data_IF_461606160133
#
_entry.id   IF_461606160133
#
_cell.length_a   1.000
_cell.length_b   1.000
_cell.length_c   1.000
_cell.angle_alpha   90.00
_cell.angle_beta   90.00
_cell.angle_gamma   90.00
#
_symmetry.space_group_name_H-M   'P 1'
#
loop_
_entity.id
_entity.type
_entity.pdbx_description
1 polymer ?
#
# COMPACT_ATOMS: atom_id res chain seq x y z
N UNK A 1 23.28 -25.42 -17.29
CA UNK A 1 22.76 -25.10 -16.12
C UNK A 1 21.66 -25.55 -15.48
N UNK A 2 21.27 -25.84 -14.65
CA UNK A 2 19.84 -25.97 -14.33
C UNK A 2 19.42 -25.39 -13.76
N UNK A 3 18.41 -24.31 -13.50
CA UNK A 3 17.66 -23.49 -12.76
C UNK A 3 16.57 -23.53 -12.63
N UNK A 4 15.80 -23.50 -11.02
CA UNK A 4 14.18 -23.24 -11.33
C UNK A 4 14.32 -21.82 -10.86
N UNK A 5 12.74 -21.40 -11.69
CA UNK A 5 12.60 -20.16 -12.26
C UNK A 5 11.33 -19.91 -10.88
N UNK A 6 11.21 -19.36 -10.01
CA UNK A 6 10.32 -19.37 -8.94
C UNK A 6 9.55 -17.74 -9.10
N UNK A 7 8.20 -17.52 -9.91
CA UNK A 7 7.81 -16.37 -10.36
C UNK A 7 5.74 -16.48 -10.50
N UNK A 8 5.40 -15.47 -11.02
CA UNK A 8 3.91 -15.27 -11.06
C UNK A 8 3.64 -15.79 -12.38
N UNK A 9 2.35 -16.35 -13.35
CA UNK A 9 2.30 -16.28 -14.65
C UNK A 9 1.82 -15.04 -15.11
N UNK A 10 1.87 -14.78 -16.18
CA UNK A 10 1.15 -13.87 -17.27
C UNK A 10 -0.26 -13.79 -16.77
N UNK A 11 -1.10 -14.44 -16.45
CA UNK A 11 -2.30 -13.92 -16.40
C UNK A 11 -2.54 -13.60 -15.03
N UNK A 12 -1.80 -13.99 -13.91
CA UNK A 12 -1.74 -12.83 -12.22
C UNK A 12 -1.71 -12.06 -13.08
N UNK A 13 -2.10 -10.75 -12.57
CA UNK A 13 -2.34 -9.15 -12.98
C UNK A 13 -0.71 -8.78 -12.30
N UNK A 14 0.50 -8.71 -12.61
CA UNK A 14 1.32 -8.43 -11.84
C UNK A 14 2.71 -8.02 -12.91
N UNK A 15 3.47 -7.14 -12.62
CA UNK A 15 4.46 -7.00 -13.83
C UNK A 15 5.29 -7.70 -13.66
N UNK A 16 4.88 -9.12 -13.00
CA UNK A 16 6.57 -9.77 -13.23
C UNK A 16 6.15 -11.04 -14.26
N UNK A 17 5.10 -10.95 -14.35
CA UNK A 17 4.87 -11.90 -15.19
C UNK A 17 4.85 -12.04 -16.77
N UNK A 18 4.62 -10.62 -16.55
CA UNK A 18 4.94 -10.27 -18.49
C UNK A 18 6.20 -10.15 -18.47
N UNK A 19 7.23 -9.55 -17.54
CA UNK A 19 8.61 -9.40 -17.42
C UNK A 19 9.17 -11.33 -17.39
N UNK A 20 8.80 -11.61 -16.93
CA UNK A 20 9.12 -13.71 -17.20
C UNK A 20 8.88 -13.87 -18.68
N UNK A 21 7.79 -13.52 -18.64
CA UNK A 21 7.35 -13.83 -19.97
C UNK A 21 8.33 -13.67 -21.36
N UNK A 22 8.57 -12.35 -21.34
CA UNK A 22 9.81 -11.95 -22.09
C UNK A 22 11.30 -12.44 -21.50
N UNK A 23 11.45 -12.79 -20.54
CA UNK A 23 12.76 -13.03 -20.54
C UNK A 23 13.08 -14.88 -20.03
N UNK A 24 12.20 -15.42 -20.29
CA UNK A 24 11.85 -17.02 -20.09
C UNK A 24 12.86 -17.39 -21.76
N UNK A 25 12.45 -17.32 -23.19
CA UNK A 25 13.08 -17.94 -23.55
C UNK A 25 14.54 -17.00 -23.99
N UNK A 26 14.63 -16.48 -23.52
CA UNK A 26 16.26 -15.70 -23.42
C UNK A 26 17.33 -16.27 -22.52
N UNK A 27 16.74 -16.48 -21.48
CA UNK A 27 17.31 -17.22 -20.59
C UNK A 27 17.54 -18.99 -21.02
N UNK A 28 16.35 -19.48 -21.70
CA UNK A 28 16.66 -21.16 -22.27
C UNK A 28 17.56 -20.81 -23.07
N UNK A 29 17.96 -19.99 -23.99
CA UNK A 29 19.12 -19.55 -24.78
C UNK A 29 20.72 -20.21 -24.23
N UNK A 30 20.66 -20.11 -22.74
CA UNK A 30 21.40 -20.19 -21.95
C UNK A 30 21.28 -21.36 -20.96
N UNK A 31 20.42 -21.55 -20.33
CA UNK A 31 20.19 -22.43 -19.50
C UNK A 31 18.95 -23.46 -19.59
N UNK A 32 19.10 -24.61 -18.65
CA UNK A 32 17.47 -25.01 -18.76
C UNK A 32 16.86 -24.48 -17.81
N UNK A 33 15.83 -24.32 -17.99
CA UNK A 33 14.94 -23.35 -16.61
C UNK A 33 13.50 -24.26 -16.61
N UNK A 34 13.26 -24.70 -15.29
CA UNK A 34 12.02 -24.73 -15.15
C UNK A 34 11.27 -24.19 -14.22
N UNK A 35 9.97 -23.43 -14.53
CA UNK A 35 9.06 -23.22 -14.00
C UNK A 35 8.64 -23.45 -12.69
N UNK A 36 8.33 -22.16 -11.50
CA UNK A 36 7.42 -22.96 -10.17
C UNK A 36 6.76 -21.79 -10.18
N UNK A 37 5.47 -21.99 -9.82
CA UNK A 37 4.31 -20.53 -9.32
C UNK A 37 3.12 -21.41 -8.10
N UNK A 38 2.97 -20.51 -7.58
CA UNK A 38 2.10 -20.58 -6.18
C UNK A 38 0.66 -21.64 -6.58
N UNK A 39 0.04 -22.36 -5.61
CA UNK A 39 -0.88 -23.10 -5.89
C UNK A 39 -1.97 -22.29 -6.53
N UNK A 40 -2.68 -23.28 -7.55
CA UNK A 40 -3.92 -21.96 -8.43
C UNK A 40 -3.20 -21.66 -9.25
N UNK A 41 -1.82 -21.96 -9.72
CA UNK A 41 -1.25 -20.66 -10.81
C UNK A 41 -0.43 -21.15 -11.62
N UNK A 42 -0.45 -22.96 -11.84
CA UNK A 42 0.01 -23.84 -13.07
C UNK A 42 -0.79 -24.01 -13.91
N UNK A 43 -1.86 -22.99 -14.53
CA UNK A 43 -2.76 -23.18 -16.04
C UNK A 43 -3.10 -22.02 -16.63
N UNK A 44 -1.91 -21.04 -15.78
CA UNK A 44 -2.46 -19.46 -15.73
C UNK A 44 -1.91 -18.73 -17.33
N UNK A 45 -2.12 -18.91 -18.44
CA UNK A 45 -1.62 -17.99 -19.46
C UNK A 45 -0.29 -18.05 -19.89
N UNK A 46 0.75 -19.65 -19.42
CA UNK A 46 2.17 -19.73 -20.51
C UNK A 46 1.48 -20.23 -21.72
N UNK A 47 1.62 -19.67 -22.70
CA UNK A 47 1.82 -20.52 -23.96
C UNK A 47 2.18 -21.81 -24.04
N UNK A 48 1.94 -22.55 -24.36
CA UNK A 48 2.98 -23.87 -24.21
C UNK A 48 4.33 -23.99 -23.41
N UNK A 49 3.90 -23.52 -22.14
CA UNK A 49 4.99 -24.00 -21.30
C UNK A 49 4.52 -24.52 -20.09
N UNK A 50 4.69 -25.46 -19.37
CA UNK A 50 4.43 -26.19 -18.30
C UNK A 50 4.77 -25.50 -17.24
N UNK A 51 4.16 -24.99 -16.14
CA UNK A 51 4.89 -24.65 -14.91
C UNK A 51 4.20 -25.65 -14.03
N UNK A 52 5.10 -25.46 -12.94
CA UNK A 52 5.08 -26.39 -11.89
C UNK A 52 4.81 -26.22 -10.56
N UNK A 53 3.86 -26.97 -9.62
CA UNK A 53 3.68 -26.43 -8.38
C UNK A 53 4.85 -26.12 -7.32
N UNK A 54 5.32 -24.99 -7.04
CA UNK A 54 6.18 -24.47 -5.86
C UNK A 54 6.51 -25.52 -5.15
N UNK A 55 5.13 -26.48 -4.49
CA UNK A 55 5.14 -27.63 -3.44
C UNK A 55 5.74 -28.51 -3.99
N UNK A 56 6.70 -28.93 -5.65
CA UNK A 56 6.92 -29.64 -5.95
C UNK A 56 8.43 -29.20 -6.63
N UNK A 57 8.95 -28.49 -5.88
CA UNK A 57 10.34 -28.11 -6.22
C UNK A 57 11.09 -28.69 -5.36
N UNK A 58 11.67 -29.60 -5.65
CA UNK A 58 13.29 -30.40 -4.88
C UNK A 58 14.64 -29.22 -5.47
N UNK A 59 14.99 -28.36 -4.56
CA UNK A 59 16.19 -27.23 -4.88
C UNK A 59 17.39 -27.97 -4.78
N UNK A 60 17.63 -29.52 -4.80
CA UNK A 60 18.81 -29.90 -5.29
C UNK A 60 19.17 -30.58 -6.61
N UNK A 61 17.74 -30.60 -6.89
CA UNK A 61 17.85 -30.73 -8.41
C UNK A 61 18.09 -29.74 -9.75
N UNK A 62 18.72 -28.69 -8.91
CA UNK A 62 18.99 -27.42 -9.49
C UNK A 62 20.39 -26.90 -8.99
N UNK A 63 20.60 -26.23 -9.78
CA UNK A 63 22.07 -25.41 -9.61
C UNK A 63 21.84 -24.29 -8.97
N UNK A 64 20.54 -23.58 -9.28
CA UNK A 64 20.29 -22.39 -8.87
C UNK A 64 18.43 -22.52 -8.54
N UNK A 65 18.00 -21.76 -7.84
CA UNK A 65 16.80 -21.17 -7.11
C UNK A 65 16.74 -20.14 -7.41
N UNK A 66 16.11 -19.48 -8.89
CA UNK A 66 15.63 -17.82 -8.72
C UNK A 66 14.56 -17.24 -8.89
N UNK A 67 13.74 -16.64 -8.13
CA UNK A 67 13.16 -15.64 -7.42
C UNK A 67 12.71 -14.60 -7.64
N UNK A 68 11.66 -14.39 -8.75
CA UNK A 68 11.16 -12.53 -9.03
C UNK A 68 10.07 -12.56 -8.66
N UNK A 69 10.55 -11.38 -7.01
CA UNK A 69 10.15 -10.77 -6.15
C UNK A 69 9.69 -9.63 -6.32
N UNK A 70 8.41 -8.89 -6.11
CA UNK A 70 8.18 -7.71 -6.25
C UNK A 70 7.06 -7.16 -4.77
N UNK A 71 6.78 -5.76 -5.14
CA UNK A 71 5.50 -5.70 -4.30
C UNK A 71 4.10 -5.56 -4.39
N UNK A 72 4.22 -6.98 -4.29
CA UNK A 72 2.17 -7.46 -4.87
C UNK A 72 2.01 -8.85 -4.20
N UNK A 73 0.92 -8.89 -3.71
CA UNK A 73 0.46 -9.82 -2.92
C UNK A 73 0.48 -11.14 -3.24
N UNK A 74 0.34 -11.20 -4.99
CA UNK A 74 0.61 -12.72 -5.42
C UNK A 74 1.85 -13.28 -4.68
N UNK A 75 2.92 -12.04 -4.77
CA UNK A 75 4.43 -12.38 -4.20
C UNK A 75 4.39 -13.22 -2.98
N UNK A 76 3.52 -13.57 -2.10
CA UNK A 76 3.31 -13.47 -0.22
C UNK A 76 4.00 -15.03 -0.07
N UNK A 77 3.75 -16.06 -0.99
CA UNK A 77 4.06 -17.64 -1.22
C UNK A 77 5.96 -16.80 -0.98
N UNK A 78 7.16 -16.42 -1.81
CA UNK A 78 8.01 -16.48 -1.91
C UNK A 78 9.53 -15.88 -0.71
N UNK A 79 8.24 -15.55 0.27
CA UNK A 79 9.31 -15.19 1.30
C UNK A 79 9.63 -16.28 2.07
N UNK A 80 8.70 -17.17 2.58
CA UNK A 80 8.73 -18.23 2.96
C UNK A 80 9.46 -19.49 2.27
N UNK A 81 9.62 -19.62 1.26
CA UNK A 81 10.18 -20.12 0.66
C UNK A 81 11.62 -20.03 0.59
N UNK A 82 12.24 -18.73 0.34
CA UNK A 82 13.53 -18.13 0.01
C UNK A 82 14.24 -18.47 1.40
N UNK A 83 13.27 -18.44 2.73
CA UNK A 83 13.94 -18.68 3.96
C UNK A 83 14.14 -20.19 4.00
N UNK A 84 13.35 -20.59 3.65
CA UNK A 84 13.43 -22.91 3.44
C UNK A 84 14.47 -23.10 2.78
N UNK A 85 14.71 -22.86 1.23
CA UNK A 85 15.60 -23.23 0.28
C UNK A 85 16.69 -22.40 -0.19
N UNK A 86 16.90 -21.26 0.51
CA UNK A 86 17.65 -20.21 -0.09
C UNK A 86 17.85 -19.73 -1.77
N UNK A 87 18.16 -19.12 -2.16
CA UNK A 87 18.49 -18.93 -3.45
C UNK A 87 18.83 -17.74 -4.06
N UNK A 88 18.57 -16.52 -5.34
CA UNK A 88 19.21 -15.69 -5.52
C UNK A 88 17.55 -15.14 -6.30
N UNK A 89 17.94 -13.59 -6.01
CA UNK A 89 16.28 -13.00 -5.90
C UNK A 89 16.74 -11.98 -6.74
N UNK A 90 15.29 -11.90 -7.68
CA UNK A 90 15.67 -10.68 -8.66
C UNK A 90 14.14 -10.24 -7.88
N UNK A 91 14.82 -8.89 -7.09
CA UNK A 91 14.03 -7.65 -6.46
C UNK A 91 13.64 -6.28 -7.43
N UNK A 92 12.47 -7.15 -7.76
CA UNK A 92 11.66 -5.69 -9.00
C UNK A 92 11.52 -4.28 -7.64
N UNK A 93 10.95 -4.24 -6.87
CA UNK A 93 10.31 -3.25 -5.61
C UNK A 93 11.17 -3.35 -4.76
N UNK A 94 12.11 -1.94 -4.13
CA UNK A 94 12.72 -1.34 -2.83
C UNK A 94 11.77 -1.92 -1.36
N UNK A 95 10.07 -1.52 -1.99
CA UNK A 95 9.34 -1.18 -0.95
C UNK A 95 8.78 -2.09 -0.92
N UNK A 96 8.35 -3.58 -0.13
CA UNK A 96 7.69 -4.72 -0.09
C UNK A 96 6.62 -5.03 0.75
N UNK A 97 5.66 -3.76 0.92
CA UNK A 97 4.92 -3.83 1.77
C UNK A 97 3.69 -4.71 1.25
N UNK A 98 3.22 -4.38 0.43
CA UNK A 98 1.82 -5.02 0.01
C UNK A 98 1.99 -6.62 -0.18
N UNK A 99 3.18 -6.94 -0.75
CA UNK A 99 3.38 -8.49 -0.55
C UNK A 99 3.84 -9.14 1.12
N UNK A 100 4.30 -7.79 2.03
CA UNK A 100 4.40 -8.31 3.54
C UNK A 100 3.28 -8.39 3.93
N UNK A 101 2.03 -7.93 4.10
CA UNK A 101 1.01 -7.79 4.72
C UNK A 101 0.33 -8.98 3.85
N UNK A 102 0.59 -9.41 2.38
CA UNK A 102 -0.53 -10.60 2.24
C UNK A 102 0.53 -11.65 3.04
N UNK A 103 1.72 -11.82 2.96
CA UNK A 103 2.77 -12.81 3.82
C UNK A 103 2.67 -13.05 5.10
N UNK A 104 2.29 -12.20 5.85
CA UNK A 104 2.16 -11.89 7.37
C UNK A 104 0.88 -10.96 7.48
N UNK A 105 -0.29 -11.54 7.33
CA UNK A 105 -1.71 -10.56 8.26
C UNK A 105 -1.38 -10.36 9.03
N UNK A 106 -1.07 -10.98 10.18
CA UNK A 106 -1.03 -10.95 11.92
C UNK A 106 -0.41 -9.61 12.27
N UNK A 107 0.92 -8.96 10.94
CA UNK A 107 1.71 -7.83 11.13
C UNK A 107 0.59 -7.03 11.04
N UNK A 108 -0.39 -6.81 10.42
CA UNK A 108 -0.99 -5.30 10.00
C UNK A 108 -2.51 -5.58 10.64
N UNK A 109 -3.45 -6.75 11.26
CA UNK A 109 -4.21 -6.66 12.38
C UNK A 109 -3.86 -6.33 13.76
N UNK A 110 -2.83 -6.34 14.11
CA UNK A 110 -2.20 -6.01 15.35
C UNK A 110 -2.01 -7.08 16.41
N UNK A 111 -2.09 -6.50 17.53
CA UNK A 111 -2.18 -7.63 18.95
C UNK A 111 -0.86 -8.11 19.53
N UNK A 112 -1.08 -9.16 20.04
CA UNK A 112 0.00 -10.09 20.63
C UNK A 112 0.14 -11.17 19.38
N UNK A 113 -0.44 -11.18 18.71
CA UNK A 113 0.28 -12.07 17.22
C UNK A 113 0.78 -11.07 16.54
N UNK A 114 0.56 -9.79 16.25
CA UNK A 114 2.21 -8.87 15.40
C UNK A 114 3.09 -8.59 16.31
N UNK A 115 2.81 -8.31 17.57
CA UNK A 115 4.33 -8.40 17.84
C UNK A 115 4.69 -9.78 17.96
N UNK A 116 4.49 -10.45 18.01
CA UNK A 116 5.04 -12.08 18.38
C UNK A 116 5.87 -12.42 16.82
N UNK A 117 4.98 -12.25 15.88
CA UNK A 117 5.59 -12.21 14.21
C UNK A 117 6.78 -11.02 14.19
N UNK A 118 6.09 -9.56 14.46
CA UNK A 118 7.86 -8.64 14.68
C UNK A 118 8.81 -9.02 15.07
N UNK A 119 8.98 -9.83 16.73
CA UNK A 119 10.06 -10.52 17.09
C UNK A 119 10.52 -11.51 16.28
N UNK A 120 9.30 -12.32 16.00
CA UNK A 120 10.07 -13.60 14.98
C UNK A 120 10.60 -13.53 13.62
N UNK A 121 10.42 -12.04 13.00
CA UNK A 121 10.65 -12.09 11.41
C UNK A 121 11.51 -10.80 11.30
N UNK A 122 11.80 -9.71 12.21
CA UNK A 122 12.14 -8.81 12.59
C UNK A 122 13.08 -8.63 13.44
N UNK A 123 13.12 -9.20 14.37
CA UNK A 123 13.79 -9.59 15.88
C UNK A 123 13.23 -8.35 16.66
N UNK A 124 14.68 -7.58 17.58
CA UNK A 124 14.29 -6.97 18.91
C UNK A 124 13.85 -5.21 17.57
N UNK A 125 14.39 -5.06 17.02
CA UNK A 125 14.70 -3.45 16.01
C UNK A 125 13.40 -3.67 15.64
N UNK A 126 12.80 -4.25 14.82
CA UNK A 126 11.83 -4.04 14.22
C UNK A 126 10.50 -4.30 15.34
N UNK A 127 10.45 -4.79 16.32
CA UNK A 127 9.65 -5.56 17.71
C UNK A 127 9.31 -3.65 18.10
N UNK A 128 10.72 -2.77 18.13
CA UNK A 128 10.74 -1.54 18.98
C UNK A 128 9.82 -0.57 17.77
N UNK A 129 9.92 -0.64 16.60
CA UNK A 129 9.18 0.15 15.38
C UNK A 129 7.67 -0.54 15.74
N UNK A 130 7.26 -1.39 15.81
CA UNK A 130 6.11 -1.87 15.90
C UNK A 130 5.50 -1.34 16.63
N UNK A 131 6.13 -1.99 17.63
CA UNK A 131 5.28 -0.89 18.93
C UNK A 131 5.47 0.16 19.38
N UNK A 132 6.11 1.03 18.71
CA UNK A 132 5.64 2.54 18.31
C UNK A 132 5.01 3.03 17.89
N UNK A 133 5.33 2.26 16.83
CA UNK A 133 3.93 2.76 15.93
C UNK A 133 2.43 2.08 15.80
N UNK A 134 2.28 0.94 17.21
CA UNK A 134 0.95 0.54 17.37
C UNK A 134 0.53 1.51 18.31
N UNK A 135 1.51 2.15 19.59
CA UNK A 135 1.41 3.45 20.60
C UNK A 135 0.94 4.80 19.83
N UNK A 136 1.37 5.27 18.73
CA UNK A 136 1.38 6.29 17.90
C UNK A 136 -0.28 6.18 17.11
N UNK A 137 -0.81 4.97 16.69
CA UNK A 137 -1.63 5.15 16.24
C UNK A 137 -2.75 4.59 17.46
N UNK A 138 -2.59 4.35 18.55
CA UNK A 138 -3.47 4.26 19.93
C UNK A 138 -3.55 5.68 19.96
N UNK A 139 -2.40 6.46 20.62
CA UNK A 139 -3.08 8.27 20.69
C UNK A 139 -3.47 8.86 19.36
N UNK A 140 -3.02 8.31 18.12
CA UNK A 140 -3.83 9.35 17.17
C UNK A 140 -5.86 8.51 17.46
N UNK A 141 -5.61 7.56 17.64
CA UNK A 141 -7.54 7.58 17.73
C UNK A 141 -8.19 7.96 19.09
N UNK A 142 -7.39 8.58 20.07
CA UNK A 142 -8.06 9.20 21.26
C UNK A 142 -7.43 10.62 21.03
N UNK A 143 -6.47 11.31 20.33
CA UNK A 143 -6.42 12.85 20.12
C UNK A 143 -6.81 13.48 18.60
N UNK A 144 -7.86 14.05 19.06
CA UNK A 144 -8.13 15.29 17.50
C UNK A 144 -6.66 15.45 17.07
N UNK A 145 -6.63 15.46 15.82
CA UNK A 145 -5.79 15.80 14.73
C UNK A 145 -5.11 17.29 15.10
N UNK A 146 -3.84 17.40 15.20
CA UNK A 146 -3.69 19.34 15.72
C UNK A 146 -4.08 19.84 14.27
N UNK A 147 -5.01 20.79 14.89
CA UNK A 147 -4.88 21.88 13.93
C UNK A 147 -3.10 22.38 12.95
N UNK A 148 -3.28 21.75 12.25
CA UNK A 148 -1.99 22.09 11.28
C UNK A 148 -1.61 23.43 10.52
N UNK A 149 -1.13 24.04 11.21
CA UNK A 149 -0.32 25.36 10.58
C UNK A 149 0.32 25.06 9.02
N UNK A 150 -0.32 25.55 8.21
CA UNK A 150 -0.26 25.41 6.77
C UNK A 150 0.27 26.78 6.56
N UNK A 151 0.34 28.09 7.11
CA UNK A 151 1.06 29.03 6.69
C UNK A 151 2.50 28.70 6.15
N UNK A 152 3.07 29.35 4.91
CA UNK A 152 4.43 29.08 4.38
C UNK A 152 4.59 27.67 3.77
N UNK A 153 3.65 26.96 3.90
CA UNK A 153 4.07 25.35 2.85
C UNK A 153 3.52 25.65 1.75
N UNK A 154 4.33 25.28 0.76
CA UNK A 154 4.48 25.63 -0.59
C UNK A 154 3.18 24.77 -1.58
N UNK A 155 2.82 24.88 -2.36
CA UNK A 155 1.73 24.37 -3.54
C UNK A 155 0.00 24.30 -2.87
N UNK A 156 -1.15 24.18 -3.92
CA UNK A 156 -2.46 24.49 -3.78
C UNK A 156 -2.88 23.67 -2.32
N UNK A 157 -1.99 21.85 -2.58
CA UNK A 157 -2.35 20.86 -1.70
C UNK A 157 -1.04 20.32 -0.86
N UNK A 158 -0.95 21.42 0.10
CA UNK A 158 0.03 21.41 1.18
C UNK A 158 0.05 20.16 2.11
N UNK A 159 -0.92 19.11 2.15
CA UNK A 159 -1.06 18.02 2.56
C UNK A 159 -2.12 17.26 2.28
N UNK A 160 -2.01 15.84 2.84
CA UNK A 160 -3.28 15.38 3.04
C UNK A 160 -4.21 14.62 1.86
N UNK A 161 -5.10 14.93 1.10
CA UNK A 161 -5.58 14.13 0.06
C UNK A 161 -4.96 14.50 -1.05
N UNK A 162 -3.67 14.07 -1.91
CA UNK A 162 -2.88 14.50 -2.58
C UNK A 162 -2.10 13.39 -3.21
N UNK A 163 -1.88 13.27 -4.29
CA UNK A 163 -1.03 11.72 -4.65
C UNK A 163 0.34 12.71 -4.94
N UNK A 164 1.56 12.10 -4.78
CA UNK A 164 3.38 11.96 -4.93
C UNK A 164 3.59 11.58 -4.11
N UNK A 165 3.35 10.04 -4.17
CA UNK A 165 4.29 8.86 -3.78
C UNK A 165 4.16 7.93 -4.93
N UNK A 166 5.12 6.90 -5.10
CA UNK A 166 5.56 5.49 -5.84
C UNK A 166 5.07 4.55 -4.75
N UNK A 167 4.45 5.05 -3.82
CA UNK A 167 3.84 4.01 -2.75
C UNK A 167 2.81 3.81 -2.01
N UNK A 168 2.19 5.37 -2.63
CA UNK A 168 0.73 5.01 -2.66
C UNK A 168 -0.16 5.17 -0.85
N UNK A 169 0.57 5.65 0.06
CA UNK A 169 0.36 5.91 1.44
C UNK A 169 -0.43 6.47 2.43
N UNK A 170 -1.12 7.91 2.33
CA UNK A 170 -1.76 8.25 2.71
C UNK A 170 -3.44 8.40 3.01
N UNK A 171 -3.52 7.80 4.56
CA UNK A 171 -4.86 8.01 5.11
C UNK A 171 -4.27 9.20 5.95
N UNK A 172 -5.16 9.77 5.23
CA UNK A 172 -5.67 11.47 6.26
C UNK A 172 -6.78 11.33 6.69
N UNK A 173 -7.14 11.98 7.73
CA UNK A 173 -8.93 12.49 8.35
C UNK A 173 -8.84 13.74 7.52
N UNK A 174 -7.26 14.42 7.10
CA UNK A 174 -7.56 16.11 6.79
C UNK A 174 -6.83 16.23 5.26
N UNK A 175 -7.08 16.91 4.99
CA UNK A 175 -6.30 17.82 4.13
C UNK A 175 -5.84 19.36 4.15
N UNK A 176 -5.04 19.64 3.53
CA UNK A 176 -4.74 21.50 3.24
C UNK A 176 -5.16 21.83 1.95
N UNK A 177 -6.39 22.70 1.15
CA UNK A 177 -6.38 23.20 0.33
C UNK A 177 -6.17 24.98 0.41
N UNK A 178 -5.25 24.91 -0.45
CA UNK A 178 -4.83 26.50 -0.96
C UNK A 178 -5.26 26.91 -1.84
N UNK A 179 -5.97 27.74 -2.31
CA UNK A 179 -6.80 28.80 -3.59
C UNK A 179 -5.85 29.60 -4.09
N UNK A 180 -4.74 29.23 -5.23
CA UNK A 180 -3.74 30.30 -5.68
C UNK A 180 -4.55 31.48 -6.40
N UNK A 181 -5.19 32.17 -5.75
CA UNK A 181 -6.14 33.20 -6.04
C UNK A 181 -6.16 35.02 -5.22
N UNK A 182 -5.94 35.92 -5.63
CA UNK A 182 -6.32 37.12 -4.76
C UNK A 182 -7.67 37.80 -5.04
N UNK A 183 -8.41 37.99 -3.70
CA UNK A 183 -9.40 39.14 -3.69
C UNK A 183 -10.47 37.83 -4.01
N UNK A 184 -10.76 36.58 -3.58
CA UNK A 184 -11.48 35.40 -4.10
C UNK A 184 -12.46 35.96 -2.86
N UNK A 185 -13.82 35.77 -3.63
CA UNK A 185 -14.95 36.52 -3.04
C UNK A 185 -15.63 35.03 -2.54
N UNK A 186 -15.72 33.72 -3.18
CA UNK A 186 -16.05 32.60 -2.43
C UNK A 186 -15.61 31.35 -3.22
N UNK A 187 -15.59 30.37 -2.65
CA UNK A 187 -14.71 29.02 -3.13
C UNK A 187 -16.12 27.85 -3.19
N UNK A 188 -16.29 27.09 -4.53
CA UNK A 188 -17.43 25.89 -4.39
C UNK A 188 -16.12 24.79 -4.87
N UNK A 189 -17.22 24.19 -3.67
CA UNK A 189 -16.15 22.67 -3.71
C UNK A 189 -17.03 21.60 -4.05
N UNK A 190 -17.06 20.74 -5.00
CA UNK A 190 -18.22 19.66 -5.32
C UNK A 190 -17.47 17.77 -4.53
N UNK A 191 -18.28 17.44 -3.38
CA UNK A 191 -18.02 16.61 -2.74
C UNK A 191 -19.01 15.31 -3.02
N UNK A 192 -17.68 13.82 -3.17
CA UNK A 192 -18.69 12.91 -3.59
C UNK A 192 -17.73 11.78 -2.72
N UNK A 193 -18.45 11.80 -0.95
CA UNK A 193 -18.11 11.12 -0.02
C UNK A 193 -19.51 9.89 -0.20
N UNK A 194 -18.82 8.72 0.03
CA UNK A 194 -19.74 7.71 0.65
C UNK A 194 -20.88 7.94 1.80
N UNK A 195 -21.74 7.08 1.62
CA UNK A 195 -23.07 7.50 2.67
C UNK A 195 -22.29 7.14 3.92
N UNK A 196 -22.79 7.97 5.22
CA UNK A 196 -22.58 7.91 6.41
C UNK A 196 -21.06 8.67 6.63
N UNK A 197 -20.26 9.26 5.35
CA UNK A 197 -19.20 10.05 5.66
C UNK A 197 -19.53 11.82 5.84
N UNK A 198 -18.82 12.75 6.37
CA UNK A 198 -19.28 13.93 6.08
C UNK A 198 -17.76 14.93 6.47
N UNK A 199 -17.53 15.68 5.54
CA UNK A 199 -16.48 17.04 5.61
C UNK A 199 -16.98 17.96 6.38
N UNK A 200 -16.05 18.62 6.99
CA UNK A 200 -15.70 19.62 7.61
C UNK A 200 -14.87 20.65 6.99
N UNK A 201 -15.23 21.93 6.95
CA UNK A 201 -13.85 22.56 6.12
C UNK A 201 -13.63 23.82 7.30
N UNK A 202 -12.77 24.07 7.92
CA UNK A 202 -11.81 24.88 8.14
C UNK A 202 -11.07 25.83 7.94
N UNK A 203 -11.20 27.47 8.17
CA UNK A 203 -10.17 27.82 7.90
C UNK A 203 -10.16 28.91 8.92
N UNK A 204 -8.28 28.93 9.73
CA UNK A 204 -7.82 29.47 10.83
C UNK A 204 -8.33 28.85 11.87
N UNK A 205 -8.74 27.66 11.78
CA UNK A 205 -9.30 27.10 13.20
C UNK A 205 -10.99 27.39 13.32
N UNK A 206 -11.35 27.79 12.52
CA UNK A 206 -12.91 28.53 12.35
C UNK A 206 -13.46 27.01 10.96
N UNK A 207 -14.74 26.28 11.68
CA UNK A 207 -15.52 25.92 10.77
C UNK A 207 -16.46 26.64 10.07
N UNK A 208 -15.89 26.55 8.86
CA UNK A 208 -17.09 27.36 7.79
C UNK A 208 -18.20 26.84 7.70
N UNK A 209 -18.25 25.67 7.61
CA UNK A 209 -18.76 24.69 6.92
C UNK A 209 -18.93 23.02 7.17
N UNK A 210 -20.03 22.29 7.11
CA UNK A 210 -19.80 21.24 7.20
C UNK A 210 -21.44 20.14 6.40
N UNK A 211 -20.64 19.12 5.37
CA UNK A 211 -21.42 18.64 4.64
C UNK A 211 -21.20 17.55 4.41
N UNK A 212 -22.42 16.38 3.48
CA UNK A 212 -21.91 14.95 2.94
C UNK A 212 -21.80 15.38 1.49
N UNK A 213 -22.23 14.77 1.17
CA UNK A 213 -22.01 15.05 -0.58
C UNK A 213 -22.40 15.93 -1.00
N UNK A 214 -22.05 16.61 -2.03
CA UNK A 214 -23.03 17.42 -3.08
C UNK A 214 -21.97 18.84 -3.15
N UNK A 215 -22.83 19.91 -3.23
CA UNK A 215 -22.16 21.00 -3.76
C UNK A 215 -21.93 22.12 -2.38
N UNK A 216 -21.16 22.12 -2.13
CA UNK A 216 -20.66 23.27 -0.79
C UNK A 216 -19.75 24.71 -1.22
N UNK A 217 -20.48 26.11 -1.04
CA UNK A 217 -20.28 26.96 -0.81
C UNK A 217 -19.37 27.67 -0.26
N UNK A 218 -18.40 28.10 -0.16
CA UNK A 218 -17.59 28.87 1.21
C UNK A 218 -17.60 30.23 0.75
N UNK A 219 -17.06 31.25 1.89
CA UNK A 219 -16.75 32.67 1.79
C UNK A 219 -15.53 32.47 2.66
N UNK A 220 -14.77 32.97 2.08
CA UNK A 220 -13.09 32.68 3.31
C UNK A 220 -13.33 33.89 3.58
N UNK A 221 -12.73 33.53 5.00
CA UNK A 221 -12.23 34.39 5.96
C UNK A 221 -11.28 35.59 4.84
N UNK A 222 -9.82 34.57 4.68
CA UNK A 222 -8.78 35.96 3.79
C UNK A 222 -9.32 35.76 2.45
N UNK A 223 -9.43 37.05 2.22
CA UNK A 223 -9.60 37.18 0.62
C UNK A 223 -8.23 36.70 -0.58
N UNK A 224 -7.17 36.89 0.35
CA UNK A 224 -5.54 36.57 -0.66
C UNK A 224 -4.88 35.24 -0.35
N UNK A 225 -5.36 34.46 -1.09
CA UNK A 225 -4.93 33.02 -1.01
C UNK A 225 -5.42 32.05 0.01
N UNK A 226 -6.82 32.23 0.30
CA UNK A 226 -7.52 31.47 1.16
C UNK A 226 -7.29 29.71 1.25
N UNK A 227 -6.92 29.86 2.90
CA UNK A 227 -6.63 28.51 3.10
C UNK A 227 -7.44 27.76 4.02
N UNK A 228 -7.87 26.45 3.60
CA UNK A 228 -8.98 25.83 3.99
C UNK A 228 -8.03 24.43 4.07
N UNK A 229 -8.78 23.87 5.68
CA UNK A 229 -8.92 22.65 6.24
C UNK A 229 -9.55 22.09 6.08
N UNK A 230 -9.85 20.99 5.32
CA UNK A 230 -10.45 19.71 4.84
C UNK A 230 -10.79 18.38 5.52
N UNK A 231 -11.64 18.60 6.60
CA UNK A 231 -11.67 16.88 7.73
C UNK A 231 -12.63 16.12 7.23
N UNK A 232 -12.75 14.86 6.96
CA UNK A 232 -13.42 13.97 6.98
C UNK A 232 -13.58 13.07 7.76
N UNK A 233 -14.92 12.90 8.21
CA UNK A 233 -16.12 12.49 9.61
C UNK A 233 -16.06 11.06 8.90
N UNK A 234 -16.28 9.78 9.90
CA UNK A 234 -17.59 9.12 9.55
C UNK A 234 -16.24 7.48 8.97
N UNK A 235 -15.14 7.89 8.77
CA UNK A 235 -14.49 6.81 8.01
C UNK A 235 -13.92 5.77 8.85
N UNK A 236 -14.77 4.52 8.61
CA UNK A 236 -14.49 3.62 9.26
C UNK A 236 -13.54 2.62 8.44
N UNK A 237 -12.34 1.33 8.67
CA UNK A 237 -12.12 0.66 8.53
C UNK A 237 -12.93 -0.70 8.05
N UNK A 238 -13.49 -1.04 6.83
CA UNK A 238 -14.08 -2.07 6.77
C UNK A 238 -14.22 -3.63 7.21
N UNK A 239 -15.24 -4.34 7.16
CA UNK A 239 -14.69 -5.84 7.59
C UNK A 239 -14.00 -6.27 6.65
N UNK A 240 -13.88 -6.08 5.51
CA UNK A 240 -13.03 -6.61 4.11
C UNK A 240 -11.51 -6.00 4.21
N UNK A 241 -11.17 -5.13 4.53
CA UNK A 241 -10.07 -4.41 5.11
C UNK A 241 -9.42 -4.97 5.94
N UNK A 242 -10.50 -4.88 7.35
CA UNK A 242 -9.45 -5.53 8.47
C UNK A 242 -9.40 -7.36 7.99
N UNK A 243 -10.05 -7.81 7.33
CA UNK A 243 -9.83 -9.08 6.53
C UNK A 243 -8.33 -9.53 6.42
N UNK A 244 -8.20 -8.39 4.96
CA UNK A 244 -6.72 -8.40 4.80
C UNK A 244 -6.18 -7.64 5.28
N UNK A 245 -5.96 -7.20 6.53
CA UNK A 245 -5.05 -6.49 7.38
C UNK A 245 -4.65 -5.07 6.97
N UNK A 246 -5.92 -4.65 6.06
CA UNK A 246 -5.64 -2.84 5.77
C UNK A 246 -6.30 -2.31 6.50
N UNK A 247 -5.61 -1.49 7.62
CA UNK A 247 -6.04 -1.15 8.74
C UNK A 247 -5.87 0.78 7.78
N UNK A 248 -6.08 1.13 6.87
CA UNK A 248 -6.23 2.47 6.29
C UNK A 248 -7.82 3.20 6.62
N UNK A 249 -7.83 4.54 6.94
CA UNK A 249 -8.89 5.04 6.84
C UNK A 249 -8.82 5.90 5.38
N UNK A 250 -9.18 5.41 4.76
CA UNK A 250 -9.59 5.66 3.30
C UNK A 250 -10.63 6.84 2.72
N UNK A 251 -10.40 8.13 2.91
CA UNK A 251 -11.67 9.26 3.19
C UNK A 251 -12.11 9.48 1.89
#
# INVERSE_FOLDING_TARGET
MKVALVTTPPSVRSGIGDYTRHLLPRLREHCEVEVFVNAGQDDAGWKGERAQLVTALDPRRFEQVLYQLGNEQAHAFMPRMIRATGGTVVQHDWVLFDMAVAAWPGLARGGAKGHGLALREGGLAQTQIYLRNWLDRRRQRSQPTAQLDIAGWPGTLPFGWHPAEPAGRWTADFAGLRIPGEGVEWVRLELYLEPGRSLRVHENGQVLAKQDSGQLELRPLRRDRPEFVLETTGIRVSAAQKKHGDSRRLG
#
